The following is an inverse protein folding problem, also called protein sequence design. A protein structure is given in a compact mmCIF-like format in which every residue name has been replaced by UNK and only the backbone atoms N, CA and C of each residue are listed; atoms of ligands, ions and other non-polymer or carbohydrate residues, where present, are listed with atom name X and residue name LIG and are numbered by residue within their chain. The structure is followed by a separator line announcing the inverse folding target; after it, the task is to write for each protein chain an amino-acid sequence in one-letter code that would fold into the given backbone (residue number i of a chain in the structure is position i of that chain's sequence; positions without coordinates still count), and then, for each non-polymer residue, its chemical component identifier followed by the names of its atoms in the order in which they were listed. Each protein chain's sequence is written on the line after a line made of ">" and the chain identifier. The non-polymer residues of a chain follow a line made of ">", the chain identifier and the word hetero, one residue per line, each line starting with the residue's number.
data_IF_443800993544
#
_entry.id   IF_443800993544
#
_cell.length_a   1.000
_cell.length_b   1.000
_cell.length_c   1.000
_cell.angle_alpha   90.00
_cell.angle_beta   90.00
_cell.angle_gamma   90.00
#
_symmetry.space_group_name_H-M   'P 1'
#
loop_
_entity.id
_entity.type
_entity.pdbx_description
1 polymer ?
#
# COMPACT_ATOMS: atom_id res chain seq x y z
N UNK A 1 0.89 -85.11 -59.67
CA UNK A 1 1.45 -83.91 -60.05
C UNK A 1 0.26 -83.31 -58.99
N UNK A 2 -1.08 -83.43 -58.60
CA UNK A 2 -1.87 -82.95 -58.09
C UNK A 2 -1.99 -82.79 -56.48
N UNK A 3 -1.79 -83.83 -55.97
CA UNK A 3 -1.44 -83.45 -54.30
C UNK A 3 -0.18 -83.02 -53.97
N UNK A 4 0.46 -82.51 -54.91
CA UNK A 4 1.69 -81.92 -54.51
C UNK A 4 1.73 -80.25 -54.02
N UNK A 5 1.24 -80.13 -55.29
CA UNK A 5 0.25 -78.53 -55.57
C UNK A 5 -0.81 -78.03 -54.64
N UNK A 6 -1.73 -79.18 -54.02
CA UNK A 6 -2.82 -79.01 -52.85
C UNK A 6 -1.85 -78.60 -51.46
N UNK A 7 -0.96 -79.76 -51.22
CA UNK A 7 0.16 -79.46 -50.07
C UNK A 7 0.70 -78.26 -50.16
N UNK A 8 1.23 -77.45 -51.50
CA UNK A 8 1.95 -76.28 -51.44
C UNK A 8 1.01 -74.82 -50.87
N UNK A 9 -0.39 -74.93 -51.56
CA UNK A 9 -1.77 -74.23 -51.17
C UNK A 9 -1.94 -74.05 -49.71
N UNK A 10 -2.18 -75.06 -48.73
CA UNK A 10 -1.84 -75.59 -47.29
C UNK A 10 -1.48 -74.47 -46.44
N UNK A 11 0.17 -75.17 -47.16
CA UNK A 11 1.35 -74.57 -46.34
C UNK A 11 1.19 -73.09 -46.36
N UNK A 12 1.03 -72.08 -47.16
CA UNK A 12 1.09 -70.96 -47.32
C UNK A 12 0.08 -70.02 -47.14
N UNK A 13 -1.27 -71.05 -46.71
CA UNK A 13 -2.13 -70.90 -45.80
C UNK A 13 -1.82 -70.94 -44.16
N UNK A 14 -1.06 -71.63 -43.85
CA UNK A 14 -1.06 -71.24 -42.92
C UNK A 14 0.03 -70.61 -41.97
N UNK A 15 0.83 -70.83 -43.38
CA UNK A 15 1.77 -69.40 -43.53
C UNK A 15 1.51 -68.26 -43.15
N UNK A 16 0.43 -67.75 -43.75
CA UNK A 16 -0.47 -66.49 -43.73
C UNK A 16 -1.31 -66.51 -42.10
N UNK A 17 -1.85 -67.44 -41.60
CA UNK A 17 -2.31 -67.72 -40.34
C UNK A 17 -1.21 -67.13 -39.32
N UNK A 18 -0.30 -67.86 -39.37
CA UNK A 18 1.01 -67.49 -38.59
C UNK A 18 1.15 -66.11 -38.68
N UNK A 19 1.19 -65.71 -39.83
CA UNK A 19 1.70 -63.85 -39.68
C UNK A 19 1.16 -63.53 -39.11
N UNK A 20 -0.46 -63.45 -39.35
CA UNK A 20 -1.77 -63.03 -39.01
C UNK A 20 -1.78 -62.99 -37.26
N UNK A 21 -1.21 -64.31 -36.61
CA UNK A 21 -0.99 -64.66 -35.56
C UNK A 21 -0.24 -63.47 -34.59
N UNK A 22 1.10 -63.45 -35.46
CA UNK A 22 2.27 -63.02 -34.69
C UNK A 22 1.88 -61.19 -34.72
N UNK A 23 0.81 -60.92 -35.50
CA UNK A 23 0.21 -59.15 -35.89
C UNK A 23 -0.61 -59.60 -34.96
N UNK A 24 -1.41 -60.03 -34.84
CA UNK A 24 -2.72 -60.05 -33.91
C UNK A 24 -1.61 -59.94 -32.04
N UNK A 25 -0.89 -60.67 -32.02
CA UNK A 25 -0.09 -60.39 -31.13
C UNK A 25 0.53 -58.90 -30.60
N UNK A 26 1.30 -58.98 -31.77
CA UNK A 26 1.86 -57.48 -31.81
C UNK A 26 0.68 -56.12 -31.54
N UNK A 27 -0.36 -56.41 -31.86
CA UNK A 27 -1.36 -55.54 -31.63
C UNK A 27 -2.14 -55.27 -30.44
N UNK A 28 -2.08 -56.96 -29.91
CA UNK A 28 -2.52 -56.52 -27.88
C UNK A 28 -1.78 -56.54 -27.49
N UNK A 29 -0.22 -56.17 -27.39
CA UNK A 29 0.49 -55.61 -26.97
C UNK A 29 0.55 -54.05 -26.96
N UNK A 30 0.70 -53.74 -28.38
CA UNK A 30 0.72 -52.64 -28.34
C UNK A 30 -0.95 -51.30 -27.73
N UNK A 31 -1.85 -52.61 -27.97
CA UNK A 31 -3.19 -52.04 -26.94
C UNK A 31 -3.17 -51.76 -25.53
N UNK A 32 -2.47 -52.79 -24.93
CA UNK A 32 -2.39 -53.15 -23.50
C UNK A 32 -1.25 -51.86 -23.25
N UNK A 33 -0.15 -51.24 -24.02
CA UNK A 33 0.49 -50.30 -23.62
C UNK A 33 -0.03 -49.00 -24.13
N UNK A 34 -1.17 -48.95 -24.53
CA UNK A 34 -1.54 -47.72 -24.91
C UNK A 34 -2.88 -47.38 -23.81
N UNK A 35 -3.59 -48.57 -23.04
CA UNK A 35 -4.51 -48.35 -22.30
C UNK A 35 -3.85 -48.40 -20.78
N UNK A 36 -2.37 -48.76 -20.85
CA UNK A 36 -1.79 -48.09 -19.36
C UNK A 36 -1.54 -46.39 -19.88
N UNK A 37 -1.00 -45.66 -20.66
CA UNK A 37 -0.73 -44.91 -21.30
C UNK A 37 -1.53 -44.08 -21.19
N UNK A 38 -3.08 -44.36 -21.39
CA UNK A 38 -4.54 -43.66 -21.29
C UNK A 38 -4.74 -43.28 -19.46
N UNK A 39 -4.49 -44.48 -19.16
CA UNK A 39 -4.42 -44.88 -17.41
C UNK A 39 -4.05 -43.58 -16.73
N UNK A 40 -2.54 -43.72 -16.59
CA UNK A 40 -1.65 -42.61 -16.34
C UNK A 40 -1.93 -41.17 -16.78
N UNK A 41 -2.43 -40.75 -18.03
CA UNK A 41 -2.74 -39.33 -18.55
C UNK A 41 -4.05 -38.98 -17.25
N UNK A 42 -5.20 -39.80 -17.78
CA UNK A 42 -6.62 -39.70 -16.53
C UNK A 42 -6.22 -39.83 -15.04
N UNK A 43 -4.92 -40.39 -14.12
CA UNK A 43 -4.67 -39.40 -13.47
C UNK A 43 -3.55 -38.37 -12.78
N UNK A 44 -2.83 -38.20 -14.04
CA UNK A 44 -2.40 -36.58 -14.21
C UNK A 44 -3.37 -35.85 -14.50
N UNK A 45 -4.16 -35.52 -15.00
CA UNK A 45 -5.59 -35.36 -15.55
C UNK A 45 -6.28 -34.67 -13.72
N UNK A 46 -6.40 -35.64 -13.34
CA UNK A 46 -7.19 -36.15 -11.80
C UNK A 46 -6.10 -35.18 -11.16
N UNK A 47 -4.91 -35.21 -10.71
CA UNK A 47 -4.00 -34.64 -9.82
C UNK A 47 -3.95 -33.04 -10.32
N UNK A 48 -3.94 -32.49 -11.76
CA UNK A 48 -4.04 -30.77 -12.09
C UNK A 48 -5.71 -30.34 -11.66
N UNK A 49 -6.45 -31.55 -12.00
CA UNK A 49 -8.14 -30.95 -11.42
C UNK A 49 -7.93 -30.48 -9.82
N UNK A 50 -7.15 -31.30 -9.16
CA UNK A 50 -7.14 -31.14 -7.81
C UNK A 50 -6.41 -29.75 -7.61
N UNK A 51 -5.37 -29.61 -7.67
CA UNK A 51 -4.14 -28.52 -8.02
C UNK A 51 -4.94 -26.97 -8.32
N UNK A 52 -6.02 -26.82 -10.03
CA UNK A 52 -6.56 -25.82 -9.77
C UNK A 52 -7.62 -25.86 -9.24
N UNK A 53 -8.22 -26.36 -8.84
CA UNK A 53 -9.57 -26.25 -7.54
C UNK A 53 -8.65 -25.69 -6.20
N UNK A 54 -7.35 -25.62 -6.12
CA UNK A 54 -6.52 -25.19 -5.33
C UNK A 54 -6.25 -24.24 -5.45
N UNK A 55 -6.15 -23.65 -6.21
CA UNK A 55 -5.58 -22.21 -6.75
C UNK A 55 -6.40 -21.50 -6.59
N UNK A 56 -8.07 -21.79 -7.14
CA UNK A 56 -8.69 -21.16 -7.37
C UNK A 56 -9.48 -20.56 -5.98
N UNK A 57 -9.12 -21.41 -4.90
CA UNK A 57 -9.58 -20.90 -3.86
C UNK A 57 -8.91 -20.31 -2.97
N UNK A 58 -7.21 -20.04 -3.29
CA UNK A 58 -6.24 -19.54 -3.02
C UNK A 58 -6.38 -18.08 -4.11
N UNK A 59 -7.24 -18.04 -4.80
CA UNK A 59 -7.09 -16.90 -6.05
C UNK A 59 -8.47 -15.88 -5.22
N UNK A 60 -9.11 -16.70 -4.94
CA UNK A 60 -10.25 -15.91 -4.01
C UNK A 60 -10.44 -15.53 -3.49
N UNK A 61 -9.72 -16.41 -2.13
CA UNK A 61 -8.90 -15.70 -0.72
C UNK A 61 -8.34 -14.28 -1.00
N UNK A 62 -7.33 -14.91 -1.77
CA UNK A 62 -6.35 -13.43 -2.22
C UNK A 62 -7.54 -11.97 -2.35
N UNK A 63 -8.05 -12.64 -3.62
CA UNK A 63 -8.80 -11.31 -3.71
C UNK A 63 -9.79 -10.81 -2.94
N UNK A 64 -10.70 -11.23 -1.65
CA UNK A 64 -11.22 -11.37 -0.36
C UNK A 64 -10.16 -10.05 -0.21
N UNK A 65 -8.96 -10.44 0.33
CA UNK A 65 -7.92 -9.54 0.98
C UNK A 65 -7.57 -8.44 0.38
N UNK A 66 -7.88 -8.50 -0.77
CA UNK A 66 -7.18 -6.85 -1.30
C UNK A 66 -8.33 -5.75 -1.48
N UNK A 67 -9.45 -6.93 -1.64
CA UNK A 67 -10.92 -5.41 -1.54
C UNK A 67 -10.82 -4.90 0.17
N UNK A 68 -10.28 -5.81 1.07
CA UNK A 68 -10.74 -5.33 2.70
C UNK A 68 -9.36 -4.46 2.77
N UNK A 69 -8.57 -4.88 2.23
CA UNK A 69 -6.76 -3.87 2.20
C UNK A 69 -7.16 -2.46 1.97
N UNK A 70 -7.98 -2.36 0.26
CA UNK A 70 -8.85 -1.12 -0.11
C UNK A 70 -9.45 -0.62 0.83
N UNK A 71 -9.98 -0.78 1.36
CA UNK A 71 -11.43 -0.02 1.99
C UNK A 71 -10.78 0.31 3.01
N UNK A 72 -9.89 -0.30 4.10
CA UNK A 72 -8.68 0.26 5.17
C UNK A 72 -7.79 1.22 4.85
N UNK A 73 -7.46 1.28 3.16
CA UNK A 73 -6.82 2.39 2.67
C UNK A 73 -7.13 3.55 2.75
N UNK A 74 -8.45 3.36 2.59
CA UNK A 74 -9.63 5.13 2.20
C UNK A 74 -9.95 5.08 3.55
N UNK A 75 -10.07 4.07 4.69
CA UNK A 75 -10.34 4.90 5.67
C UNK A 75 -9.07 5.32 6.90
N UNK A 76 -7.46 4.94 6.20
CA UNK A 76 -6.55 5.53 6.69
C UNK A 76 -6.39 7.01 6.26
N UNK A 77 -6.58 7.22 4.70
CA UNK A 77 -6.75 8.70 4.00
C UNK A 77 -7.42 9.52 4.55
N UNK A 78 -8.92 9.09 5.07
CA UNK A 78 -9.82 9.66 5.65
C UNK A 78 -9.18 9.96 7.46
N UNK A 79 -8.91 9.66 7.94
CA UNK A 79 -8.39 9.65 9.16
C UNK A 79 -7.32 10.73 9.25
N UNK A 80 -6.02 10.37 8.26
CA UNK A 80 -5.04 11.41 8.39
C UNK A 80 -6.03 13.03 7.73
N UNK A 81 -6.52 12.75 6.71
CA UNK A 81 -7.39 14.05 5.98
C UNK A 81 -7.92 14.73 7.73
N UNK A 82 -8.69 13.95 8.10
CA UNK A 82 -9.42 14.51 9.60
C UNK A 82 -8.24 15.07 10.64
N UNK A 83 -7.61 14.24 10.94
CA UNK A 83 -6.24 14.01 11.81
C UNK A 83 -5.59 15.88 11.49
N UNK A 84 -4.93 16.10 10.00
CA UNK A 84 -4.45 17.49 9.59
C UNK A 84 -5.94 18.37 10.20
N UNK A 85 -7.02 18.48 9.34
CA UNK A 85 -7.80 19.51 9.56
C UNK A 85 -8.08 19.52 11.27
N UNK A 86 -8.22 19.01 12.01
CA UNK A 86 -7.91 19.09 13.34
C UNK A 86 -6.78 19.65 14.00
N UNK A 87 -5.80 19.58 13.58
CA UNK A 87 -4.34 19.80 14.01
C UNK A 87 -4.30 21.60 13.34
N UNK A 88 -4.78 21.86 11.78
CA UNK A 88 -4.69 22.88 11.62
C UNK A 88 -5.90 23.95 12.58
N UNK A 89 -6.92 23.25 12.79
CA UNK A 89 -7.81 24.18 13.03
C UNK A 89 -7.53 24.26 14.78
N UNK A 90 -6.95 23.56 15.49
CA UNK A 90 -6.13 23.04 16.69
C UNK A 90 -5.27 24.50 16.96
N UNK A 91 -4.34 24.56 15.88
CA UNK A 91 -2.76 25.77 15.49
C UNK A 91 -3.62 26.83 15.05
N UNK A 92 -4.42 26.91 14.57
CA UNK A 92 -4.91 28.36 13.62
C UNK A 92 -4.50 29.70 14.53
N UNK A 93 -4.88 29.79 15.38
CA UNK A 93 -4.50 30.68 16.09
C UNK A 93 -3.05 31.03 16.35
N UNK A 94 -2.42 30.02 16.92
CA UNK A 94 -1.14 30.13 16.75
C UNK A 94 0.04 30.68 16.14
N UNK A 95 0.59 31.70 15.95
CA UNK A 95 1.98 32.76 15.57
C UNK A 95 2.92 31.71 15.80
N UNK A 96 4.43 31.71 15.65
CA UNK A 96 5.61 31.27 16.09
C UNK A 96 6.40 32.07 15.82
N UNK A 97 6.40 33.13 16.49
CA UNK A 97 7.64 34.42 15.95
C UNK A 97 8.95 33.35 16.21
N UNK A 98 9.99 33.96 15.60
CA UNK A 98 11.71 33.80 15.48
C UNK A 98 12.27 35.13 15.70
N UNK A 99 13.41 34.78 16.24
CA UNK A 99 14.37 35.69 15.89
C UNK A 99 14.63 36.59 17.09
N UNK A 100 13.69 37.00 18.13
CA UNK A 100 13.27 37.57 19.55
C UNK A 100 14.52 36.87 20.48
N UNK A 101 15.43 37.60 20.62
CA UNK A 101 16.97 37.91 21.86
C UNK A 101 15.67 37.45 22.66
N UNK A 102 16.81 36.26 23.61
CA UNK A 102 16.11 35.62 25.03
C UNK A 102 16.01 36.89 26.58
N UNK A 103 15.12 37.45 26.85
CA UNK A 103 15.07 38.32 28.19
C UNK A 103 14.80 39.66 27.56
N UNK A 104 14.71 40.28 26.46
CA UNK A 104 13.95 41.40 26.18
C UNK A 104 12.50 41.56 26.74
N UNK A 105 11.99 40.34 26.64
CA UNK A 105 10.54 40.04 26.65
C UNK A 105 10.22 41.12 28.06
N UNK A 106 10.91 40.87 29.03
CA UNK A 106 11.09 40.62 30.38
C UNK A 106 10.07 39.90 31.13
N UNK A 107 9.05 40.39 32.36
CA UNK A 107 8.73 39.49 32.84
C UNK A 107 7.83 39.10 32.30
N UNK A 108 6.87 39.69 31.49
CA UNK A 108 5.53 39.56 30.69
C UNK A 108 5.59 39.74 29.52
N UNK A 109 5.66 38.60 28.42
CA UNK A 109 5.30 38.24 27.03
C UNK A 109 4.29 38.37 26.43
N UNK A 110 3.44 39.10 27.13
CA UNK A 110 2.06 39.00 26.31
C UNK A 110 2.10 40.71 26.25
N UNK A 111 2.59 41.43 27.12
CA UNK A 111 2.67 43.01 26.92
C UNK A 111 3.92 43.42 26.41
N UNK A 112 4.90 42.59 26.13
CA UNK A 112 5.82 42.69 25.04
C UNK A 112 5.70 42.79 23.74
N UNK A 113 4.80 41.77 23.38
CA UNK A 113 3.87 41.05 21.94
C UNK A 113 3.31 42.77 22.07
N UNK A 114 2.14 42.93 22.71
CA UNK A 114 1.37 43.82 22.32
C UNK A 114 1.96 45.30 21.86
N UNK A 115 3.24 45.70 22.59
CA UNK A 115 3.56 47.08 22.59
C UNK A 115 4.65 46.49 20.80
N UNK A 116 5.71 45.91 20.71
CA UNK A 116 6.20 45.47 19.90
C UNK A 116 5.30 45.17 18.30
N UNK A 117 4.79 44.00 18.36
CA UNK A 117 3.89 43.78 17.06
C UNK A 117 3.81 44.86 16.12
N UNK A 118 3.28 45.93 17.10
CA UNK A 118 2.67 47.23 16.13
C UNK A 118 3.54 47.82 15.39
N UNK A 119 4.46 48.03 15.83
CA UNK A 119 5.84 48.88 16.01
C UNK A 119 6.66 48.25 14.71
N UNK A 120 6.99 46.68 14.74
CA UNK A 120 7.50 46.24 14.17
C UNK A 120 6.72 46.08 12.71
N UNK A 121 5.62 45.78 12.45
CA UNK A 121 4.60 45.76 11.38
C UNK A 121 4.53 46.99 10.76
N UNK A 122 4.61 47.88 11.34
CA UNK A 122 4.19 49.99 10.63
C UNK A 122 2.80 49.61 10.72
N UNK A 123 2.01 48.72 11.47
CA UNK A 123 0.32 48.41 11.46
C UNK A 123 -0.10 48.86 12.40
N UNK A 124 -1.36 49.74 12.57
CA UNK A 124 -2.48 50.21 13.68
C UNK A 124 -3.47 48.96 13.01
N UNK A 125 -3.26 48.44 13.93
CA UNK A 125 -4.49 47.11 14.60
C UNK A 125 -6.14 47.74 14.49
N UNK A 126 -7.00 47.41 13.90
CA UNK A 126 -8.41 47.97 14.61
C UNK A 126 -9.19 47.75 16.09
N UNK A 127 -8.20 46.75 16.09
CA UNK A 127 -8.57 46.32 17.90
C UNK A 127 -7.38 45.97 18.45
N UNK A 128 -7.16 46.06 20.04
CA UNK A 128 -5.69 45.89 20.59
C UNK A 128 -5.25 44.48 20.29
N UNK A 129 -4.35 44.11 20.32
CA UNK A 129 -3.90 42.45 19.90
C UNK A 129 -4.55 42.18 21.28
N UNK A 130 -5.12 40.97 21.07
CA UNK A 130 -5.58 39.81 22.59
C UNK A 130 -5.14 38.67 21.88
N UNK A 131 -4.50 38.07 23.28
CA UNK A 131 -3.69 37.05 23.58
C UNK A 131 -4.61 36.33 24.22
N UNK A 132 -4.26 34.66 24.27
CA UNK A 132 -4.71 34.26 25.14
C UNK A 132 -3.95 33.51 25.99
N UNK A 133 -2.46 32.76 25.54
CA UNK A 133 -1.46 32.90 25.68
C UNK A 133 -0.52 33.26 24.86
N UNK A 134 1.41 33.35 25.56
CA UNK A 134 2.77 33.00 24.77
C UNK A 134 3.76 32.97 25.75
N UNK A 135 4.30 31.77 25.27
CA UNK A 135 5.63 31.21 25.81
C UNK A 135 6.85 31.03 24.94
N UNK A 136 8.04 30.91 25.59
CA UNK A 136 8.86 30.16 24.45
C UNK A 136 9.15 28.66 24.24
N UNK A 137 9.48 28.00 23.28
CA UNK A 137 9.24 27.09 22.87
C UNK A 137 10.56 26.00 22.68
N UNK A 138 10.67 25.18 24.01
CA UNK A 138 11.43 24.36 23.94
C UNK A 138 13.01 24.45 25.45
N UNK A 139 13.61 23.89 25.30
CA UNK A 139 14.60 24.12 26.94
C UNK A 139 15.04 25.45 26.83
N UNK A 140 15.40 26.36 27.97
CA UNK A 140 15.96 27.31 28.28
C UNK A 140 17.76 26.67 28.06
N UNK A 141 17.81 27.90 27.20
CA UNK A 141 19.56 27.71 26.63
C UNK A 141 20.42 27.84 27.92
N UNK A 142 21.52 26.61 27.82
CA UNK A 142 22.17 26.88 28.98
C UNK A 142 23.72 27.94 28.64
N UNK A 143 24.03 27.94 27.11
CA UNK A 143 25.14 28.90 26.69
C UNK A 143 24.56 29.90 25.53
N UNK A 144 24.89 30.95 25.37
CA UNK A 144 24.38 32.60 24.60
C UNK A 144 24.91 31.77 22.98
N UNK A 145 25.31 30.79 22.83
CA UNK A 145 25.53 30.70 21.28
C UNK A 145 24.65 29.97 20.18
N UNK A 146 23.35 29.45 21.42
CA UNK A 146 22.14 29.12 20.45
C UNK A 146 21.72 30.46 19.97
N UNK A 147 20.88 29.39 18.73
CA UNK A 147 19.29 30.24 17.71
C UNK A 147 18.46 30.51 19.20
N UNK A 148 17.74 31.70 19.19
CA UNK A 148 16.97 32.32 20.23
C UNK A 148 16.29 31.26 20.10
N UNK A 149 15.70 30.87 21.20
CA UNK A 149 14.08 29.95 21.18
C UNK A 149 12.73 30.62 20.48
N UNK A 150 12.14 30.04 20.12
CA UNK A 150 10.57 30.74 19.22
C UNK A 150 10.16 30.95 20.38
N UNK A 151 9.00 32.05 20.12
CA UNK A 151 8.06 32.36 20.95
C UNK A 151 6.61 31.87 20.64
N UNK A 152 5.77 31.05 21.23
CA UNK A 152 4.34 31.06 20.13
C UNK A 152 3.61 31.40 21.18
N UNK A 153 2.78 32.18 20.44
CA UNK A 153 1.20 32.98 20.94
C UNK A 153 0.15 32.09 20.36
N UNK A 154 -0.53 32.37 21.08
CA UNK A 154 -2.24 32.31 20.94
C UNK A 154 -3.09 33.74 20.60
N UNK A 155 -3.52 33.79 19.50
CA UNK A 155 -4.09 34.96 19.51
C UNK A 155 -5.82 34.56 20.26
N UNK A 156 -6.30 35.29 20.39
CA UNK A 156 -7.93 35.24 20.40
C UNK A 156 -8.76 35.33 19.75
N UNK A 157 -8.23 35.80 18.49
CA UNK A 157 -9.21 36.37 17.25
C UNK A 157 -8.14 35.76 15.89
N UNK A 158 -8.77 34.72 15.30
CA UNK A 158 -7.80 34.52 13.77
C UNK A 158 -7.84 35.57 13.10
N UNK A 159 -8.69 36.19 12.79
CA UNK A 159 -8.48 37.70 12.16
C UNK A 159 -7.45 38.31 12.02
N UNK A 160 -7.13 38.49 13.33
CA UNK A 160 -5.62 39.19 13.60
C UNK A 160 -3.97 38.35 13.21
N UNK A 161 -4.71 36.88 13.38
CA UNK A 161 -3.23 35.86 13.25
C UNK A 161 -3.41 36.49 11.08
N UNK A 162 -4.62 36.41 10.65
CA UNK A 162 -4.30 36.50 9.55
C UNK A 162 -3.83 37.42 8.61
N UNK A 163 -4.23 38.43 9.57
CA UNK A 163 -3.33 40.07 8.73
C UNK A 163 -2.11 39.62 9.23
N UNK A 164 -1.76 39.19 10.09
CA UNK A 164 0.01 39.74 10.55
C UNK A 164 0.69 38.43 9.83
N UNK A 165 -0.02 37.33 9.32
CA UNK A 165 0.70 36.69 8.32
C UNK A 165 0.77 37.16 7.35
N UNK A 166 0.03 37.57 6.49
CA UNK A 166 -0.45 38.35 5.00
C UNK A 166 1.07 39.46 4.82
N UNK A 167 1.16 40.13 6.54
CA UNK A 167 1.82 41.21 6.40
C UNK A 167 3.58 40.43 6.26
N UNK A 168 3.72 39.57 7.05
CA UNK A 168 4.77 39.39 7.44
C UNK A 168 5.43 38.31 5.65
N UNK A 169 4.47 38.36 4.41
CA UNK A 169 4.70 37.78 3.30
C UNK A 169 5.19 38.98 2.25
N UNK A 170 5.12 39.99 2.64
CA UNK A 170 5.54 41.34 1.89
C UNK A 170 7.04 41.66 2.38
#
# INVERSE_FOLDING_TARGET
>A
MSDNTRGASMDRILQEISAVGRKLEGMDTAMSALTAETRSMRLEIAGFQSQISGLDHRVAAVESQVVLQTDRDQELLYLRSKLTDLEDQSRRNNVRFLGFSEGIEGTDILSYLRDTLPKLADITFDLPLEFQRAHRLGLKRQNGKDRPRPIIACFLRHGQVRQLLQLSRR
#
